data_IF_597312894256
#
_entry.id   IF_597312894256
#
_cell.length_a   1.000
_cell.length_b   1.000
_cell.length_c   1.000
_cell.angle_alpha   90.00
_cell.angle_beta   90.00
_cell.angle_gamma   90.00
#
_symmetry.space_group_name_H-M   'P 1'
#
loop_
_entity.id
_entity.type
_entity.pdbx_description
1 polymer ?
#
# COMPACT_ATOMS: atom_id res chain seq x y z
N UNK A 1 4.23 5.86 8.54
CA UNK A 1 2.96 6.30 8.64
C UNK A 1 2.24 5.25 7.83
N UNK A 2 1.33 3.95 8.21
CA UNK A 2 1.00 2.93 7.43
C UNK A 2 -0.21 3.13 7.20
N UNK A 3 -0.81 4.35 6.44
CA UNK A 3 -2.35 4.65 5.87
C UNK A 3 -2.81 3.33 5.28
N UNK A 4 -2.39 2.36 4.67
CA UNK A 4 -2.64 1.65 3.91
C UNK A 4 -3.03 0.37 5.14
N UNK A 5 -2.84 0.34 5.99
CA UNK A 5 -3.21 -0.84 6.70
C UNK A 5 -4.46 -0.91 7.63
N UNK A 6 -5.38 0.23 7.38
CA UNK A 6 -7.06 0.66 7.31
C UNK A 6 -7.79 -0.11 6.31
N UNK A 7 -9.17 -0.78 6.92
CA UNK A 7 -10.05 -1.00 6.03
C UNK A 7 -10.23 -0.16 5.33
N UNK A 8 -10.86 1.00 5.93
CA UNK A 8 -11.34 2.10 5.19
C UNK A 8 -10.15 3.26 4.94
N UNK A 9 -9.48 3.09 4.72
CA UNK A 9 -8.45 4.09 4.63
C UNK A 9 -8.41 5.59 4.04
N UNK A 10 -9.55 5.48 3.19
CA UNK A 10 -9.78 6.72 2.72
C UNK A 10 -10.83 7.69 3.78
N UNK A 11 -11.43 6.77 4.75
CA UNK A 11 -12.13 7.54 5.93
C UNK A 11 -10.81 8.41 6.69
N UNK A 12 -9.79 8.10 6.89
CA UNK A 12 -9.02 8.80 7.49
C UNK A 12 -7.71 9.22 6.85
N UNK A 13 -7.49 10.45 5.99
CA UNK A 13 -6.43 10.83 4.81
C UNK A 13 -5.90 11.94 5.86
N UNK A 14 -4.68 11.27 5.18
CA UNK A 14 -3.24 11.77 6.13
C UNK A 14 -3.34 13.73 6.35
N UNK A 15 -3.43 14.35 7.15
CA UNK A 15 -3.30 15.90 7.19
C UNK A 15 -1.80 16.55 7.20
N UNK A 16 -0.88 15.88 7.52
CA UNK A 16 0.28 16.44 7.75
C UNK A 16 1.69 15.42 7.60
N UNK A 17 2.62 16.07 6.46
CA UNK A 17 3.69 15.23 6.22
C UNK A 17 5.08 15.76 6.97
N UNK A 18 5.68 14.99 7.48
CA UNK A 18 7.22 14.65 8.05
C UNK A 18 8.56 14.62 7.38
N UNK A 19 9.07 15.28 7.89
CA UNK A 19 10.43 14.24 6.96
C UNK A 19 10.82 14.75 5.54
N UNK A 20 10.21 15.87 5.64
CA UNK A 20 10.25 16.71 3.70
C UNK A 20 11.70 16.57 3.75
N UNK A 21 12.75 16.50 4.52
CA UNK A 21 14.53 17.09 4.25
C UNK A 21 15.20 16.18 3.35
N UNK A 22 14.50 14.26 3.51
CA UNK A 22 15.11 13.46 2.94
C UNK A 22 13.98 13.09 1.91
N UNK A 23 12.83 13.84 1.11
CA UNK A 23 11.66 13.50 0.28
C UNK A 23 12.28 13.30 -1.00
N UNK A 24 12.07 12.19 -1.40
CA UNK A 24 12.74 11.65 -2.64
C UNK A 24 11.99 12.73 -4.25
N UNK A 25 12.53 13.37 -4.90
CA UNK A 25 11.85 13.97 -6.02
C UNK A 25 10.80 13.47 -6.36
N UNK A 26 10.46 12.19 -7.21
CA UNK A 26 9.44 11.38 -8.04
C UNK A 26 8.44 11.30 -6.89
N UNK A 27 8.12 11.81 -5.82
CA UNK A 27 7.17 11.40 -5.42
C UNK A 27 6.11 12.45 -5.72
N UNK A 28 6.02 13.58 -6.32
CA UNK A 28 5.46 14.83 -6.52
C UNK A 28 4.77 13.82 -8.13
N UNK A 29 5.20 13.52 -8.49
CA UNK A 29 5.35 12.88 -10.06
C UNK A 29 4.25 11.78 -9.89
N UNK A 30 3.99 10.92 -8.68
CA UNK A 30 3.53 9.24 -8.50
C UNK A 30 1.79 9.58 -9.38
N UNK A 31 1.50 10.36 -9.52
CA UNK A 31 0.01 10.74 -9.73
C UNK A 31 -0.24 10.12 -11.14
N UNK A 32 1.03 10.90 -12.04
CA UNK A 32 1.38 11.20 -13.13
C UNK A 32 1.56 9.46 -13.74
N UNK A 33 1.96 8.89 -13.24
CA UNK A 33 2.68 7.38 -13.35
C UNK A 33 1.56 6.58 -14.64
N UNK A 34 2.43 5.61 -15.68
CA UNK A 34 0.86 4.70 -16.14
C UNK A 34 0.30 4.11 -15.07
N UNK A 35 -1.22 4.08 -15.34
CA UNK A 35 -2.14 3.38 -14.30
C UNK A 35 -2.60 2.02 -15.24
N UNK A 36 -2.10 0.77 -14.47
CA UNK A 36 -2.40 -0.48 -14.76
C UNK A 36 -3.58 -0.81 -13.71
N UNK A 37 -4.85 -1.51 -14.70
CA UNK A 37 -5.79 -1.94 -13.79
C UNK A 37 -5.26 -3.41 -13.16
N UNK A 38 -5.73 -3.87 -12.26
CA UNK A 38 -5.33 -5.38 -12.03
C UNK A 38 -5.94 -6.35 -13.19
N UNK A 39 -7.17 -5.72 -13.46
CA UNK A 39 -7.73 -6.71 -14.42
C UNK A 39 -7.26 -6.51 -15.97
N UNK A 40 -6.68 -5.91 -15.87
CA UNK A 40 -5.97 -5.33 -17.69
C UNK A 40 -4.30 -6.10 -17.45
N UNK A 41 -3.69 -6.89 -16.63
CA UNK A 41 -2.49 -7.24 -16.30
C UNK A 41 -2.76 -9.32 -15.72
N UNK A 42 -3.60 -9.57 -16.85
CA UNK A 42 -3.49 -11.31 -16.88
C UNK A 42 -2.37 -12.37 -17.07
N UNK A 43 -0.99 -11.14 -17.55
CA UNK A 43 0.16 -12.52 -17.45
C UNK A 43 0.67 -11.64 -15.66
N UNK A 44 0.56 -10.57 -14.56
CA UNK A 44 0.68 -11.08 -14.17
C UNK A 44 0.31 -11.91 -13.05
N UNK A 45 -0.91 -12.19 -13.00
CA UNK A 45 -1.83 -13.55 -12.59
C UNK A 45 -1.21 -14.64 -11.85
N UNK A 46 -0.56 -15.17 -12.35
CA UNK A 46 0.92 -16.64 -11.64
C UNK A 46 1.73 -15.69 -11.23
N UNK A 47 2.19 -14.18 -11.07
CA UNK A 47 2.98 -13.91 -9.79
C UNK A 47 2.72 -13.43 -8.78
N UNK A 48 1.25 -12.73 -9.04
CA UNK A 48 0.39 -12.62 -7.57
C UNK A 48 0.02 -14.05 -6.48
N UNK A 49 -0.66 -15.00 -7.62
CA UNK A 49 -0.87 -15.64 -6.77
C UNK A 49 0.41 -16.68 -5.94
N UNK A 50 1.61 -16.15 -6.19
CA UNK A 50 2.41 -16.36 -5.40
C UNK A 50 2.56 -15.17 -4.07
N UNK A 51 1.84 -14.27 -4.43
CA UNK A 51 2.66 -13.34 -2.93
C UNK A 51 2.29 -14.11 -1.92
N UNK A 52 3.54 -13.62 -0.83
CA UNK A 52 2.48 -14.56 0.72
C UNK A 52 1.90 -12.94 1.23
N UNK A 53 1.01 -12.54 1.66
CA UNK A 53 0.75 -11.38 2.79
C UNK A 53 1.16 -11.40 3.88
N UNK A 54 2.20 -10.32 4.56
CA UNK A 54 2.56 -10.06 5.81
C UNK A 54 1.57 -9.34 6.94
N UNK A 55 0.52 -8.62 6.01
CA UNK A 55 -0.22 -7.72 6.92
C UNK A 55 -1.16 -8.38 7.58
N UNK A 56 -1.07 -7.66 9.08
CA UNK A 56 -1.97 -7.90 10.41
C UNK A 56 -3.58 -7.92 9.69
N UNK A 57 -3.87 -9.17 10.27
CA UNK A 57 -5.61 -9.14 9.93
C UNK A 57 -6.32 -7.94 10.94
N UNK A 58 -7.26 -7.81 10.17
CA UNK A 58 -8.19 -7.01 10.71
C UNK A 58 -9.26 -7.06 12.18
N UNK A 59 -8.41 -7.89 12.61
CA UNK A 59 -8.63 -8.35 14.33
C UNK A 59 -7.74 -8.50 15.19
N UNK A 60 -8.32 -8.19 16.74
CA UNK A 60 -6.82 -8.90 17.36
C UNK A 60 -6.29 -10.18 17.42
N UNK A 61 -5.04 -10.42 17.15
CA UNK A 61 -4.71 -11.77 16.55
C UNK A 61 -3.57 -11.75 18.23
N UNK A 62 -3.75 -13.09 18.99
CA UNK A 62 -2.68 -13.38 20.13
C UNK A 62 -1.38 -13.73 20.22
N UNK A 63 -1.35 -14.06 18.47
CA UNK A 63 0.19 -14.43 18.15
C UNK A 63 0.33 -14.09 16.52
N UNK A 64 0.87 -13.26 16.08
CA UNK A 64 1.41 -12.75 15.03
C UNK A 64 2.81 -13.25 14.63
N UNK A 65 2.95 -13.88 13.18
CA UNK A 65 4.18 -14.02 12.92
C UNK A 65 5.16 -13.08 12.63
N UNK A 66 6.44 -13.90 13.67
CA UNK A 66 7.79 -12.17 13.50
C UNK A 66 8.25 -13.02 11.85
#
# INVERSE_FOLDING_TARGET
>A
MAAGAFDDPAALPPRIQYGLDARLPFVDGLHRLPAIRTEADLDAAPFLAQLVSHQHPDHDTERWPA
#
